data_IF_469013188091
#
_entry.id   IF_469013188091
#
_cell.length_a   1.000
_cell.length_b   1.000
_cell.length_c   1.000
_cell.angle_alpha   90.00
_cell.angle_beta   90.00
_cell.angle_gamma   90.00
#
_symmetry.space_group_name_H-M   'P 1'
#
loop_
_entity.id
_entity.type
_entity.pdbx_description
1 polymer ?
#
# COMPACT_ATOMS: atom_id res chain seq x y z
N UNK A 1 -78.55 -22.83 22.06
CA UNK A 1 -77.12 -22.86 21.01
C UNK A 1 -76.28 -22.14 20.75
N UNK A 2 -77.38 -21.33 20.03
CA UNK A 2 -76.42 -20.06 19.07
C UNK A 2 -75.79 -18.99 20.21
N UNK A 3 -75.68 -19.07 20.97
CA UNK A 3 -75.14 -18.01 21.78
C UNK A 3 -73.40 -18.40 22.15
N UNK A 4 -73.18 -19.41 22.11
CA UNK A 4 -71.93 -20.17 22.54
C UNK A 4 -71.03 -20.18 21.24
N UNK A 5 -71.78 -20.34 20.44
CA UNK A 5 -70.93 -20.33 18.48
C UNK A 5 -70.70 -18.81 18.73
N UNK A 6 -71.18 -17.77 18.48
CA UNK A 6 -70.78 -16.82 18.43
C UNK A 6 -69.29 -16.21 18.94
N UNK A 7 -69.26 -16.76 20.26
CA UNK A 7 -68.13 -16.62 21.41
C UNK A 7 -67.03 -16.85 20.58
N UNK A 8 -66.70 -18.61 19.67
CA UNK A 8 -66.13 -18.82 19.40
C UNK A 8 -65.61 -18.60 18.18
N UNK A 9 -66.15 -18.05 17.39
CA UNK A 9 -65.94 -17.45 16.05
C UNK A 9 -65.05 -15.98 16.42
N UNK A 10 -65.44 -15.36 17.72
CA UNK A 10 -64.59 -14.30 17.50
C UNK A 10 -63.48 -14.54 18.58
N UNK A 11 -63.41 -15.79 19.07
CA UNK A 11 -62.02 -16.16 19.71
C UNK A 11 -61.45 -16.78 18.94
N UNK A 12 -61.57 -17.23 17.60
CA UNK A 12 -61.25 -17.80 16.66
C UNK A 12 -60.49 -16.77 15.44
N UNK A 13 -61.52 -16.00 15.34
CA UNK A 13 -61.23 -14.73 14.49
C UNK A 13 -59.72 -13.43 14.96
N UNK A 14 -60.06 -13.72 16.82
CA UNK A 14 -59.10 -13.04 17.42
C UNK A 14 -57.35 -13.89 17.43
N UNK A 15 -57.58 -14.72 17.82
CA UNK A 15 -56.08 -15.54 17.16
C UNK A 15 -55.55 -15.59 15.99
N UNK A 16 -56.29 -15.39 14.42
CA UNK A 16 -56.08 -15.54 13.47
C UNK A 16 -55.28 -14.41 13.37
N UNK A 17 -55.74 -13.20 13.77
CA UNK A 17 -55.36 -11.94 13.69
C UNK A 17 -54.10 -11.48 14.64
N UNK A 18 -53.48 -12.30 15.63
CA UNK A 18 -52.08 -12.58 16.57
C UNK A 18 -51.29 -12.73 15.58
N UNK A 19 -51.55 -13.98 14.64
CA UNK A 19 -50.63 -14.98 14.19
C UNK A 19 -50.09 -13.54 12.56
N UNK A 20 -51.30 -12.67 12.43
CA UNK A 20 -50.26 -11.73 11.12
C UNK A 20 -49.27 -10.54 12.07
N UNK A 21 -48.41 -11.42 12.84
CA UNK A 21 -47.14 -10.65 13.55
C UNK A 21 -46.16 -10.26 12.43
N UNK A 22 -46.70 -9.57 12.14
CA UNK A 22 -45.00 -8.64 11.04
C UNK A 22 -43.53 -9.42 11.37
N UNK A 23 -43.69 -10.49 10.17
CA UNK A 23 -41.87 -10.79 10.07
C UNK A 23 -41.45 -9.63 9.58
N UNK A 24 -40.94 -9.39 10.00
CA UNK A 24 -39.67 -8.15 9.93
C UNK A 24 -39.02 -8.94 9.09
N UNK A 25 -39.28 -8.71 7.48
CA UNK A 25 -37.90 -8.94 6.65
C UNK A 25 -37.18 -7.99 7.38
N UNK A 26 -35.69 -8.91 7.86
CA UNK A 26 -34.75 -8.44 7.74
C UNK A 26 -34.08 -7.96 6.36
N UNK A 27 -33.84 -6.77 6.24
CA UNK A 27 -32.95 -7.12 5.00
C UNK A 27 -31.77 -7.84 5.02
N UNK A 28 -31.47 -8.20 3.89
CA UNK A 28 -30.07 -9.12 4.16
C UNK A 28 -28.96 -8.33 3.98
N UNK A 29 -27.33 -7.83 4.43
CA UNK A 29 -26.48 -7.33 4.25
C UNK A 29 -26.13 -7.16 2.92
N UNK A 30 -26.55 -7.93 1.79
CA UNK A 30 -26.37 -7.98 0.40
C UNK A 30 -27.00 -6.78 -0.30
N UNK A 31 -28.41 -6.97 0.18
CA UNK A 31 -29.39 -6.07 -0.12
C UNK A 31 -29.38 -4.80 0.51
N UNK A 32 -28.73 -4.67 1.20
CA UNK A 32 -28.10 -3.07 2.41
C UNK A 32 -27.21 -2.29 1.39
N UNK A 33 -25.72 -3.46 1.32
CA UNK A 33 -24.98 -2.35 0.52
C UNK A 33 -25.50 -2.51 -1.24
N UNK A 34 -26.01 -3.45 -1.39
CA UNK A 34 -26.24 -2.78 -3.10
C UNK A 34 -26.99 -1.67 -2.88
N UNK A 35 -27.87 -1.87 -2.31
CA UNK A 35 -28.82 -0.57 -2.40
C UNK A 35 -27.86 0.89 -2.00
N UNK A 36 -27.22 0.90 -0.94
CA UNK A 36 -25.99 2.07 -0.72
C UNK A 36 -24.89 2.02 -2.18
N UNK A 37 -24.78 0.85 -2.43
CA UNK A 37 -23.63 0.98 -3.50
C UNK A 37 -24.17 1.98 -4.75
N UNK A 38 -25.64 1.61 -5.42
CA UNK A 38 -26.43 1.64 -6.41
C UNK A 38 -26.76 3.35 -5.84
N UNK A 39 -27.20 3.71 -5.05
CA UNK A 39 -27.24 5.06 -4.54
C UNK A 39 -25.72 6.15 -4.55
N UNK A 40 -24.75 5.86 -4.61
CA UNK A 40 -23.73 6.42 -4.77
C UNK A 40 -22.82 6.52 -5.78
N UNK A 41 -23.32 5.51 -6.58
CA UNK A 41 -22.83 5.15 -8.26
C UNK A 41 -24.31 6.71 -8.70
N UNK A 42 -25.30 6.42 -8.59
CA UNK A 42 -26.43 7.21 -9.00
C UNK A 42 -25.86 8.91 -8.62
N UNK A 43 -25.87 8.85 -7.23
CA UNK A 43 -25.32 10.71 -6.64
C UNK A 43 -23.65 10.83 -7.00
N UNK A 44 -23.01 10.24 -7.88
CA UNK A 44 -21.93 10.66 -8.30
C UNK A 44 -21.61 10.38 -9.95
N UNK A 45 -22.88 9.56 -10.72
CA UNK A 45 -22.68 9.84 -11.90
C UNK A 45 -21.93 8.51 -12.28
N UNK A 46 -21.24 7.65 -11.75
CA UNK A 46 -20.37 7.09 -11.56
C UNK A 46 -21.00 5.70 -13.31
N UNK A 47 -19.77 5.52 -14.44
CA UNK A 47 -20.47 4.69 -15.35
C UNK A 47 -19.52 2.95 -14.83
N UNK A 48 -19.92 2.85 -13.26
CA UNK A 48 -19.66 1.28 -12.77
C UNK A 48 -20.64 0.42 -13.39
N UNK A 49 -19.77 -0.51 -13.36
CA UNK A 49 -20.97 -2.33 -13.71
C UNK A 49 -20.77 -3.02 -13.10
N UNK A 50 -21.59 -3.71 -12.81
CA UNK A 50 -21.86 -4.67 -11.73
C UNK A 50 -21.39 -6.18 -12.24
N UNK A 51 -20.23 -6.30 -11.45
CA UNK A 51 -19.40 -8.07 -11.55
C UNK A 51 -20.64 -9.05 -11.34
N UNK A 52 -21.14 -9.93 -11.78
CA UNK A 52 -21.51 -10.97 -10.84
C UNK A 52 -21.96 -11.87 -9.62
N UNK A 53 -20.16 -11.74 -9.65
CA UNK A 53 -20.42 -11.70 -8.01
C UNK A 53 -20.36 -10.71 -6.65
N UNK A 54 -20.90 -9.58 -7.42
CA UNK A 54 -21.48 -8.76 -6.36
C UNK A 54 -21.22 -7.20 -5.89
N UNK A 55 -19.99 -7.22 -6.50
CA UNK A 55 -19.29 -5.92 -6.34
C UNK A 55 -19.25 -5.20 -7.55
N UNK A 56 -19.12 -3.76 -7.83
CA UNK A 56 -19.33 -2.60 -8.93
C UNK A 56 -17.61 -2.00 -9.05
N UNK A 57 -17.27 -2.54 -10.76
CA UNK A 57 -16.02 -1.72 -11.25
C UNK A 57 -16.31 -0.10 -12.21
N UNK A 58 -15.54 0.19 -12.54
CA UNK A 58 -15.36 0.94 -13.47
C UNK A 58 -13.45 0.93 -14.17
N UNK A 59 -13.28 0.80 -15.13
CA UNK A 59 -12.02 1.24 -15.65
C UNK A 59 -12.09 2.97 -15.99
N UNK A 60 -10.87 2.92 -14.99
CA UNK A 60 -10.34 4.13 -15.16
C UNK A 60 -9.10 4.76 -16.39
N UNK A 61 -8.41 3.76 -16.46
CA UNK A 61 -7.29 3.87 -17.54
C UNK A 61 -7.40 2.04 -18.04
N UNK A 62 -7.61 1.45 -19.03
CA UNK A 62 -6.94 0.41 -19.78
C UNK A 62 -5.78 0.02 -19.23
N UNK A 63 -4.77 0.67 -19.16
CA UNK A 63 -3.78 0.69 -19.67
C UNK A 63 -2.95 0.20 -20.95
N UNK A 64 -1.53 0.42 -20.94
CA UNK A 64 -0.82 0.39 -22.12
C UNK A 64 0.09 -1.05 -22.02
N UNK A 65 0.37 -1.94 -20.85
CA UNK A 65 0.80 -3.22 -20.85
C UNK A 65 0.48 -4.15 -21.48
N UNK A 66 0.47 -5.19 -21.22
CA UNK A 66 0.12 -6.57 -21.72
C UNK A 66 -1.14 -7.00 -20.77
N UNK A 67 -1.71 -7.91 -20.69
CA UNK A 67 -2.69 -8.66 -19.76
C UNK A 67 -2.21 -9.80 -18.75
N UNK A 68 -3.03 -9.64 -17.78
CA UNK A 68 -2.26 -9.60 -16.39
C UNK A 68 -3.14 -11.38 -16.35
N UNK A 69 -2.24 -12.30 -15.87
CA UNK A 69 -2.71 -13.67 -14.83
C UNK A 69 -2.41 -14.14 -14.03
N UNK A 70 -3.19 -15.37 -13.04
CA UNK A 70 -3.02 -15.03 -12.14
C UNK A 70 -1.76 -15.97 -11.70
N UNK A 71 -0.93 -16.48 -12.34
CA UNK A 71 0.49 -16.48 -12.22
C UNK A 71 1.68 -15.55 -12.45
N UNK A 72 1.07 -14.31 -12.86
CA UNK A 72 1.83 -12.64 -12.99
C UNK A 72 2.27 -12.00 -11.73
N UNK A 73 3.44 -11.39 -11.60
CA UNK A 73 3.77 -10.80 -10.46
C UNK A 73 2.78 -9.49 -10.82
N UNK A 74 2.39 -8.75 -10.10
CA UNK A 74 1.36 -7.86 -9.82
C UNK A 74 2.09 -6.30 -8.88
N UNK A 75 2.97 -5.63 -9.71
CA UNK A 75 2.86 -4.50 -8.82
C UNK A 75 1.91 -3.61 -8.85
N UNK A 76 0.87 -3.01 -7.25
CA UNK A 76 0.11 -1.89 -7.20
C UNK A 76 -0.03 -1.13 -6.42
N UNK A 77 -0.89 0.29 -6.65
CA UNK A 77 -1.10 1.17 -5.46
C UNK A 77 -2.35 1.05 -5.42
N UNK A 78 -2.52 0.99 -3.96
CA UNK A 78 -4.33 0.68 -4.07
C UNK A 78 -4.88 2.32 -2.77
N UNK A 79 -6.02 3.26 -2.74
CA UNK A 79 -6.24 3.71 -2.21
C UNK A 79 -7.30 3.16 -1.71
N UNK A 80 -7.89 2.80 -0.16
CA UNK A 80 -9.63 2.66 0.30
C UNK A 80 -9.93 4.05 0.69
N UNK A 81 -11.52 4.05 0.29
CA UNK A 81 -12.07 4.64 1.07
C UNK A 81 -13.34 4.65 1.52
N UNK A 82 -14.29 5.23 2.07
CA UNK A 82 -15.27 4.99 2.36
C UNK A 82 -16.23 5.71 1.62
N UNK A 83 -17.58 5.63 1.19
CA UNK A 83 -18.82 5.88 0.62
C UNK A 83 -18.73 7.47 0.69
N UNK A 84 -18.49 8.21 1.71
CA UNK A 84 -18.18 9.16 2.35
C UNK A 84 -17.51 10.17 2.06
N UNK A 85 -15.71 9.15 1.69
CA UNK A 85 -15.01 9.87 0.97
C UNK A 85 -13.67 10.03 2.27
N UNK A 86 -13.87 9.49 3.43
CA UNK A 86 -12.70 8.90 4.59
C UNK A 86 -11.99 8.09 4.05
N UNK A 87 -10.60 8.75 3.91
CA UNK A 87 -9.86 7.90 3.53
C UNK A 87 -9.18 6.55 4.53
N UNK A 88 -9.35 5.19 4.57
CA UNK A 88 -8.51 4.44 5.29
C UNK A 88 -7.59 4.17 4.83
N UNK A 89 -7.04 3.50 3.87
CA UNK A 89 -5.71 3.39 3.56
C UNK A 89 -4.92 4.17 1.92
N UNK A 90 -4.02 4.61 2.30
CA UNK A 90 -3.40 5.32 0.98
C UNK A 90 -1.97 5.05 0.45
N UNK A 91 -1.69 4.84 -0.44
CA UNK A 91 -0.25 4.57 -0.71
C UNK A 91 0.68 5.63 -0.47
N UNK A 92 1.90 5.48 -0.20
CA UNK A 92 3.13 6.08 -0.22
C UNK A 92 3.45 6.66 -1.23
N UNK A 93 3.93 7.67 -1.85
CA UNK A 93 4.04 7.89 -2.95
C UNK A 93 5.96 7.52 -3.33
N UNK A 94 5.86 6.73 -3.97
CA UNK A 94 7.52 5.70 -3.78
C UNK A 94 7.12 4.29 -3.55
N UNK A 95 6.53 3.92 -2.78
CA UNK A 95 6.28 2.92 -2.06
C UNK A 95 5.13 2.18 -3.37
N UNK A 96 5.16 0.81 -3.14
CA UNK A 96 3.87 -0.39 -3.82
C UNK A 96 3.75 -1.98 -3.10
N UNK A 97 2.87 -2.25 -3.67
CA UNK A 97 2.33 -3.39 -2.94
C UNK A 97 2.79 -3.99 -4.24
N UNK A 98 3.65 -5.40 -4.26
CA UNK A 98 3.94 -6.84 -5.29
C UNK A 98 3.10 -8.07 -4.95
N UNK A 99 2.42 -8.57 -5.12
CA UNK A 99 1.71 -10.07 -5.12
C UNK A 99 1.67 -10.97 -6.78
N UNK A 100 1.70 -12.35 -6.55
CA UNK A 100 0.66 -12.72 -7.26
C UNK A 100 -0.64 -12.51 -7.98
N UNK A 101 -0.89 -11.92 -9.32
CA UNK A 101 -2.05 -11.77 -9.42
C UNK A 101 -3.15 -12.67 -8.59
N UNK A 102 -3.33 -14.37 -8.41
CA UNK A 102 -3.93 -15.50 -7.98
C UNK A 102 -4.24 -14.85 -6.54
N UNK A 103 -2.93 -14.31 -5.39
CA UNK A 103 -3.08 -14.27 -4.49
C UNK A 103 -3.60 -12.35 -3.90
N UNK A 104 -3.89 -11.57 -5.34
CA UNK A 104 -4.22 -10.52 -4.79
C UNK A 104 -5.42 -10.51 -3.77
N UNK A 105 -5.76 -9.46 -2.77
CA UNK A 105 -7.07 -9.94 -1.90
C UNK A 105 -7.46 -8.19 -1.24
N UNK A 106 -9.20 -8.24 -1.28
CA UNK A 106 -10.24 -9.12 -1.58
C UNK A 106 -10.16 -9.79 -3.22
N UNK A 107 -11.14 -11.04 -3.35
CA UNK A 107 -11.17 -11.56 -4.66
C UNK A 107 -11.68 -10.34 -5.51
N UNK A 108 -12.55 -9.21 -4.97
CA UNK A 108 -13.42 -8.36 -5.64
C UNK A 108 -11.83 -7.41 -6.48
N UNK A 109 -10.61 -6.94 -5.94
CA UNK A 109 -9.93 -6.46 -6.53
C UNK A 109 -8.95 -7.83 -7.97
N UNK A 110 -8.26 -8.40 -7.45
CA UNK A 110 -8.51 -9.74 -8.20
C UNK A 110 -9.15 -9.72 -9.50
N UNK A 111 -10.63 -9.61 -9.49
CA UNK A 111 -11.99 -9.96 -10.74
C UNK A 111 -11.25 -8.56 -11.55
N UNK A 112 -11.47 -7.28 -10.46
CA UNK A 112 -11.75 -6.16 -11.15
C UNK A 112 -9.81 -5.81 -12.09
N UNK A 113 -8.79 -6.72 -11.77
CA UNK A 113 -7.67 -5.69 -12.59
C UNK A 113 -7.56 -6.96 -13.83
N UNK A 114 -8.69 -7.91 -13.84
CA UNK A 114 -8.74 -8.54 -15.01
C UNK A 114 -9.74 -8.06 -16.29
N UNK A 115 -10.03 -6.72 -15.64
CA UNK A 115 -10.84 -5.72 -17.17
C UNK A 115 -9.53 -4.57 -17.14
N UNK A 116 -8.53 -4.78 -16.85
CA UNK A 116 -7.55 -3.85 -17.30
C UNK A 116 -6.01 -4.91 -17.79
N UNK A 117 -5.36 -3.73 -18.16
CA UNK A 117 -3.70 -4.24 -18.71
C UNK A 117 -2.83 -3.49 -17.48
N UNK A 118 -1.50 -4.19 -17.68
CA UNK A 118 -0.17 -3.30 -16.63
C UNK A 118 -0.60 -2.25 -17.27
N UNK A 119 -0.01 -1.02 -15.59
CA UNK A 119 -0.47 0.02 -16.32
C UNK A 119 -1.77 0.87 -16.25
N UNK A 120 -2.33 -0.08 -16.20
CA UNK A 120 -4.07 0.72 -15.95
C UNK A 120 -4.55 0.67 -14.73
N UNK A 121 -5.43 1.27 -14.45
CA UNK A 121 -6.28 1.92 -13.23
C UNK A 121 -7.83 2.34 -13.43
N UNK A 122 -8.20 1.19 -12.00
CA UNK A 122 -9.79 0.77 -11.93
C UNK A 122 -9.98 0.83 -10.63
N UNK A 123 -11.45 1.61 -10.60
CA UNK A 123 -12.14 1.80 -9.28
C UNK A 123 -12.89 0.41 -9.11
N UNK A 124 -13.10 0.24 -7.66
CA UNK A 124 -13.57 -1.12 -7.38
C UNK A 124 -14.71 -0.29 -6.34
N UNK A 125 -15.79 -0.87 -6.12
CA UNK A 125 -16.55 -0.80 -4.96
C UNK A 125 -16.82 -2.21 -4.68
N UNK A 126 -16.49 -2.48 -3.34
CA UNK A 126 -17.01 -3.59 -2.86
C UNK A 126 -17.91 -3.75 -1.53
N UNK A 127 -19.04 -4.33 -1.84
CA UNK A 127 -19.77 -4.83 -0.74
C UNK A 127 -19.05 -5.06 0.73
N UNK A 128 -19.51 -4.46 1.90
CA UNK A 128 -18.89 -4.85 3.39
C UNK A 128 -18.39 -6.84 3.11
N UNK A 129 -19.39 -7.56 3.06
CA UNK A 129 -19.77 -8.82 3.03
C UNK A 129 -18.29 -9.56 2.13
N UNK A 130 -17.97 -8.51 0.76
CA UNK A 130 -16.54 -8.94 0.43
C UNK A 130 -15.01 -8.60 0.55
N UNK A 131 -15.50 -7.22 1.52
CA UNK A 131 -14.25 -7.28 1.84
C UNK A 131 -13.96 -6.82 3.52
N UNK A 132 -14.26 -6.53 4.49
CA UNK A 132 -14.17 -6.47 5.97
C UNK A 132 -14.91 -7.06 6.84
N UNK A 133 -16.02 -7.02 6.39
CA UNK A 133 -17.35 -7.65 6.92
C UNK A 133 -17.55 -7.33 7.95
N UNK A 134 -18.20 -7.88 8.63
CA UNK A 134 -18.36 -7.97 10.80
C UNK A 134 -18.15 -7.60 11.53
N UNK A 135 -16.69 -7.75 10.99
CA UNK A 135 -15.78 -6.98 11.96
C UNK A 135 -14.90 -5.78 11.50
N UNK A 136 -14.65 -5.60 10.72
CA UNK A 136 -13.67 -4.58 9.81
C UNK A 136 -12.19 -5.19 10.26
N UNK A 137 -11.69 -3.70 9.75
CA UNK A 137 -10.31 -4.46 10.01
C UNK A 137 -9.41 -2.86 10.04
N UNK A 138 -8.48 -3.11 10.58
CA UNK A 138 -7.78 -1.34 11.70
C UNK A 138 -8.93 -0.51 11.53
N UNK A 139 -8.41 0.49 10.55
CA UNK A 139 -9.30 1.56 10.31
C UNK A 139 -10.76 1.56 9.77
N UNK A 140 -10.85 0.76 9.24
CA UNK A 140 -12.14 0.31 8.42
C UNK A 140 -13.10 -0.41 9.64
N UNK A 141 -14.09 0.47 9.37
CA UNK A 141 -15.39 -0.33 10.35
C UNK A 141 -15.84 -1.35 10.28
N UNK A 142 -16.78 -1.93 11.04
CA UNK A 142 -17.87 -3.48 10.53
C UNK A 142 -18.47 -2.63 9.34
N UNK A 143 -18.87 -3.45 8.37
CA UNK A 143 -20.07 -3.61 7.72
C UNK A 143 -19.80 -2.23 6.74
N UNK A 144 -18.32 -1.75 6.38
CA UNK A 144 -17.99 -0.74 5.69
C UNK A 144 -18.38 -0.91 4.22
N UNK A 145 -18.84 -0.59 3.69
CA UNK A 145 -18.61 -0.22 1.80
C UNK A 145 -17.59 0.29 1.30
N UNK A 146 -16.52 -0.40 0.79
CA UNK A 146 -15.50 0.09 0.60
C UNK A 146 -15.70 0.60 -1.00
N UNK A 147 -14.63 2.33 -0.94
CA UNK A 147 -14.51 2.53 -2.75
C UNK A 147 -12.60 2.30 -2.52
N UNK A 148 -11.88 1.78 -3.92
CA UNK A 148 -11.50 1.37 -3.89
C UNK A 148 -10.46 1.78 -4.94
N UNK A 149 -9.43 3.08 -5.77
CA UNK A 149 -8.39 3.10 -6.48
C UNK A 149 -7.77 2.22 -6.89
N UNK A 150 -7.23 1.38 -7.37
CA UNK A 150 -6.42 0.49 -7.62
C UNK A 150 -5.43 0.87 -9.01
N UNK A 151 -4.44 1.11 -9.20
CA UNK A 151 -3.15 1.87 -10.03
C UNK A 151 -2.13 0.54 -10.34
N UNK A 152 -1.83 -0.20 -11.64
CA UNK A 152 -0.96 -1.30 -11.71
C UNK A 152 0.12 -0.59 -12.28
N UNK A 153 1.46 -1.01 -11.99
CA UNK A 153 2.46 -0.69 -12.81
C UNK A 153 2.57 -1.49 -14.32
N UNK A 154 3.10 -0.81 -14.87
CA UNK A 154 3.69 -1.64 -16.46
C UNK A 154 5.25 -2.69 -15.99
N UNK A 155 5.82 -2.44 -15.01
CA UNK A 155 7.12 -3.44 -14.96
C UNK A 155 6.80 -4.38 -14.27
N UNK A 156 7.34 -5.68 -14.31
CA UNK A 156 7.32 -6.70 -14.11
C UNK A 156 8.03 -7.66 -13.06
N UNK A 157 9.08 -6.53 -12.58
CA UNK A 157 9.96 -6.49 -11.68
C UNK A 157 10.59 -5.24 -10.51
N UNK A 158 10.53 -5.70 -9.26
CA UNK A 158 10.09 -4.53 -8.49
C UNK A 158 11.75 -3.41 -8.73
N UNK A 159 12.06 -4.30 -9.03
CA UNK A 159 14.01 -3.15 -9.46
C UNK A 159 13.85 -2.40 -10.85
N UNK A 160 12.84 -2.68 -11.27
CA UNK A 160 12.51 -1.96 -12.75
C UNK A 160 11.79 -0.31 -12.03
N UNK A 161 10.58 -0.61 -11.66
CA UNK A 161 9.81 0.50 -10.86
C UNK A 161 10.86 1.09 -10.15
N UNK A 162 11.78 0.51 -9.12
CA UNK A 162 12.74 1.50 -8.28
C UNK A 162 13.52 1.90 -9.14
N UNK A 163 14.09 1.94 -10.31
CA UNK A 163 15.10 2.42 -11.41
C UNK A 163 14.66 3.36 -12.06
N UNK A 164 13.27 3.50 -12.61
CA UNK A 164 12.27 4.12 -13.22
C UNK A 164 11.91 5.40 -11.99
N UNK A 165 11.41 4.89 -10.75
CA UNK A 165 11.09 6.05 -9.92
C UNK A 165 12.35 7.05 -9.49
N UNK A 166 13.78 6.16 -9.36
CA UNK A 166 14.72 6.82 -8.85
C UNK A 166 15.49 7.87 -10.09
N UNK A 167 15.12 7.27 -11.20
CA UNK A 167 15.80 8.52 -12.85
C UNK A 167 14.60 9.42 -12.26
N UNK A 168 13.18 9.29 -12.47
CA UNK A 168 12.37 10.54 -12.44
C UNK A 168 12.81 10.98 -11.38
N UNK A 169 12.56 10.60 -10.72
CA UNK A 169 13.51 11.72 -9.51
C UNK A 169 14.55 12.80 -9.13
N UNK A 170 15.60 12.21 -9.82
CA UNK A 170 17.02 12.49 -10.58
C UNK A 170 16.71 14.07 -11.43
N UNK A 171 15.39 13.58 -12.28
CA UNK A 171 15.49 14.15 -13.52
C UNK A 171 14.61 15.40 -12.85
N UNK A 172 13.40 15.21 -11.91
CA UNK A 172 12.65 16.20 -11.49
C UNK A 172 13.44 16.95 -10.20
N UNK A 173 14.32 16.35 -9.92
CA UNK A 173 15.51 17.27 -8.52
C UNK A 173 16.26 18.08 -9.28
N UNK A 174 16.72 18.00 -10.60
CA UNK A 174 17.79 18.11 -11.10
C UNK A 174 19.53 17.64 -10.55
N UNK A 175 19.11 16.64 -10.35
CA UNK A 175 20.35 16.20 -9.26
C UNK A 175 21.36 15.40 -10.36
N UNK A 176 22.62 15.65 -9.77
CA UNK A 176 24.03 14.99 -10.30
C UNK A 176 24.26 13.62 -9.98
N UNK A 177 24.01 12.45 -10.18
CA UNK A 177 23.74 10.78 -9.70
C UNK A 177 24.93 10.31 -10.48
N UNK A 178 25.76 9.67 -10.63
CA UNK A 178 26.66 8.47 -10.81
C UNK A 178 25.76 7.16 -10.31
N UNK A 179 25.19 6.23 -11.07
CA UNK A 179 24.49 4.72 -10.69
C UNK A 179 25.70 3.66 -10.56
N UNK A 180 26.03 3.34 -9.78
CA UNK A 180 26.87 2.01 -9.36
C UNK A 180 26.23 0.73 -10.29
N UNK A 181 27.23 -0.20 -10.17
CA UNK A 181 27.10 -1.30 -10.90
C UNK A 181 25.59 -1.97 -9.95
N UNK A 182 25.71 -2.15 -8.99
CA UNK A 182 24.25 -2.55 -7.67
C UNK A 182 23.25 -2.24 -7.64
N UNK A 183 23.27 -0.48 -8.69
CA UNK A 183 21.82 -0.04 -8.93
C UNK A 183 21.45 1.08 -7.78
N UNK A 184 22.89 0.89 -6.68
CA UNK A 184 22.69 2.40 -5.82
C UNK A 184 23.33 3.66 -6.61
N UNK A 185 22.84 4.80 -6.24
CA UNK A 185 22.74 6.05 -6.87
C UNK A 185 23.55 6.34 -6.20
N UNK A 186 24.55 7.56 -6.11
CA UNK A 186 25.17 8.12 -5.17
C UNK A 186 25.98 9.21 -6.18
N UNK A 187 26.04 10.37 -5.05
CA UNK A 187 27.16 11.56 -5.19
C UNK A 187 28.10 11.44 -3.99
N UNK A 188 29.46 12.03 -4.69
CA UNK A 188 30.20 12.71 -3.89
C UNK A 188 30.47 13.42 -3.32
N UNK A 189 29.98 14.86 -2.55
CA UNK A 189 30.28 16.42 -2.43
C UNK A 189 31.27 16.14 -1.63
N UNK A 190 32.27 15.57 -0.71
CA UNK A 190 33.53 15.67 -0.60
C UNK A 190 34.10 14.24 -0.53
N UNK A 191 35.20 14.34 -0.85
CA UNK A 191 36.13 13.17 -0.80
C UNK A 191 37.17 13.11 0.45
N UNK A 192 37.20 12.15 1.41
CA UNK A 192 37.71 11.76 2.44
C UNK A 192 39.26 11.64 2.43
N UNK A 193 39.94 11.98 3.44
CA UNK A 193 41.68 11.36 3.24
C UNK A 193 42.34 10.70 4.04
N UNK A 194 41.38 10.11 5.16
CA UNK A 194 41.79 8.90 6.55
C UNK A 194 41.44 7.97 5.87
N UNK A 195 41.24 6.66 6.76
CA UNK A 195 40.79 5.70 6.59
C UNK A 195 40.27 5.33 5.77
N UNK A 196 40.37 3.92 4.84
CA UNK A 196 39.66 3.81 4.10
C UNK A 196 38.23 2.87 4.73
N UNK A 197 36.90 2.46 4.09
CA UNK A 197 35.82 1.81 4.41
C UNK A 197 36.70 0.50 3.68
N UNK A 198 36.52 -0.71 4.70
CA UNK A 198 36.83 -2.11 4.10
C UNK A 198 35.28 -2.69 4.20
N UNK A 199 35.27 -4.22 3.75
CA UNK A 199 33.76 -4.73 4.06
C UNK A 199 33.65 -5.33 5.63
N UNK A 200 34.84 -5.51 6.52
CA UNK A 200 34.99 -5.63 8.17
C UNK A 200 34.88 -4.49 8.86
N UNK A 201 35.39 -3.41 8.45
CA UNK A 201 35.39 -1.74 8.99
C UNK A 201 33.85 -1.83 9.55
N UNK A 202 34.02 -0.90 10.87
CA UNK A 202 33.06 -0.14 11.40
C UNK A 202 33.45 0.82 11.61
N UNK A 203 32.36 1.57 10.90
CA UNK A 203 32.24 3.14 10.55
C UNK A 203 31.23 3.82 11.77
N UNK A 204 31.69 5.08 12.15
CA UNK A 204 31.38 6.22 12.94
C UNK A 204 30.37 7.18 11.77
N UNK A 205 29.38 7.26 11.86
CA UNK A 205 28.59 8.13 10.76
C UNK A 205 27.77 9.19 10.92
N UNK A 206 27.88 10.37 11.01
CA UNK A 206 26.21 11.00 10.93
C UNK A 206 25.78 11.13 9.00
N UNK A 207 24.43 10.98 9.69
CA UNK A 207 22.93 10.44 8.63
C UNK A 207 22.07 11.53 8.78
N UNK A 208 21.39 11.30 7.20
CA UNK A 208 20.13 11.54 7.50
C UNK A 208 19.43 11.05 6.34
N UNK A 209 18.51 9.98 6.75
CA UNK A 209 17.27 9.33 6.10
C UNK A 209 16.47 9.42 5.58
N UNK A 210 15.61 9.90 4.26
CA UNK A 210 14.36 10.08 4.16
C UNK A 210 14.02 9.23 2.95
N UNK A 211 12.47 9.65 2.98
CA UNK A 211 12.34 8.86 1.35
C UNK A 211 12.07 9.81 0.66
N UNK A 212 11.76 9.48 -0.38
CA UNK A 212 12.14 10.52 -2.14
C UNK A 212 10.70 11.93 -1.83
N UNK A 213 9.95 11.84 -1.06
CA UNK A 213 9.23 12.57 -0.95
C UNK A 213 10.06 13.86 -0.03
N UNK A 214 10.79 13.69 0.72
CA UNK A 214 11.92 14.40 1.53
C UNK A 214 11.87 14.12 3.03
N UNK A 215 10.28 13.80 3.56
CA UNK A 215 10.20 13.40 4.84
C UNK A 215 10.99 11.82 5.47
N UNK A 216 12.12 12.63 6.45
CA UNK A 216 12.62 12.03 7.13
C UNK A 216 12.25 10.71 8.09
N UNK A 217 13.16 9.44 8.09
CA UNK A 217 12.54 8.51 8.81
C UNK A 217 13.42 8.24 10.17
N UNK A 218 14.51 8.48 9.92
CA UNK A 218 15.70 8.47 10.66
C UNK A 218 16.86 9.33 10.64
N UNK A 219 17.56 10.16 11.91
CA UNK A 219 19.11 10.97 11.31
C UNK A 219 19.47 10.55 12.88
N UNK A 220 20.82 11.38 12.56
CA UNK A 220 21.69 11.47 13.73
C UNK A 220 21.15 13.02 13.78
N UNK A 221 21.56 13.59 15.00
CA UNK A 221 21.67 15.18 15.82
C UNK A 221 22.32 16.00 16.63
N UNK A 222 22.67 17.02 16.10
CA UNK A 222 24.04 17.49 16.10
C UNK A 222 25.12 16.80 16.58
N UNK A 223 25.52 16.47 17.82
CA UNK A 223 27.06 15.79 17.71
C UNK A 223 26.62 13.96 17.54
N UNK A 224 25.39 13.50 18.11
CA UNK A 224 25.34 12.26 17.74
C UNK A 224 26.19 11.85 16.86
N UNK A 225 26.67 10.36 16.51
CA UNK A 225 26.83 9.73 15.30
C UNK A 225 26.54 8.17 16.00
N UNK A 226 26.27 7.05 14.37
CA UNK A 226 25.79 5.57 14.43
C UNK A 226 26.72 5.32 14.29
N UNK A 227 27.46 4.19 15.63
CA UNK A 227 28.78 3.40 14.96
C UNK A 227 27.72 2.06 14.79
N UNK A 228 28.35 1.28 13.78
CA UNK A 228 27.95 -0.02 13.23
C UNK A 228 29.16 -0.70 12.61
N UNK A 229 29.22 -1.84 12.12
CA UNK A 229 29.88 -2.82 11.34
C UNK A 229 28.96 -2.29 10.17
N UNK A 230 29.44 -2.28 8.68
CA UNK A 230 29.41 -2.51 7.66
C UNK A 230 28.56 -3.17 7.08
N UNK A 231 28.76 -4.09 7.47
CA UNK A 231 27.32 -5.83 6.97
C UNK A 231 26.37 -5.58 7.98
N UNK A 232 26.57 -4.68 9.10
CA UNK A 232 25.22 -4.55 10.16
C UNK A 232 24.15 -3.78 9.55
N UNK A 233 24.78 -2.53 8.81
CA UNK A 233 23.46 -1.50 7.59
C UNK A 233 23.00 -2.22 6.97
N UNK A 234 22.06 -1.30 6.34
CA UNK A 234 21.34 -1.59 5.05
C UNK A 234 22.06 -2.42 3.72
N UNK A 235 22.21 -3.16 2.81
CA UNK A 235 23.00 -3.66 1.76
C UNK A 235 23.56 -2.76 0.65
N UNK A 236 22.56 -1.08 0.22
CA UNK A 236 23.37 -0.56 0.23
C UNK A 236 24.35 0.86 0.23
N UNK A 237 24.55 0.77 1.89
CA UNK A 237 25.52 1.60 2.52
C UNK A 237 26.60 0.61 2.18
N UNK A 238 26.94 -0.91 2.29
CA UNK A 238 28.03 -1.39 2.01
C UNK A 238 28.24 -1.67 0.43
N UNK A 239 27.06 -1.15 -0.42
CA UNK A 239 27.64 -1.18 -1.79
C UNK A 239 28.30 0.15 -2.29
N UNK A 240 28.50 0.86 -2.39
CA UNK A 240 29.07 2.33 -2.23
C UNK A 240 30.26 3.07 -0.93
N UNK A 241 29.72 2.76 0.43
CA UNK A 241 30.98 3.20 1.61
C UNK A 241 31.97 2.06 1.12
N UNK A 242 32.49 1.54 0.83
CA UNK A 242 33.38 0.51 1.09
C UNK A 242 34.29 1.23 -0.20
N UNK A 243 35.50 1.00 0.16
CA UNK A 243 36.52 1.88 -0.79
C UNK A 243 36.46 3.84 -0.63
N UNK A 244 35.47 3.94 -0.02
CA UNK A 244 35.60 5.41 0.59
C UNK A 244 36.27 5.42 1.81
N UNK A 245 36.70 6.68 2.29
CA UNK A 245 37.67 7.37 3.34
C UNK A 245 36.87 7.71 4.34
N UNK A 246 37.52 7.94 5.16
CA UNK A 246 36.81 8.95 6.62
C UNK A 246 37.04 10.22 5.96
N UNK A 247 36.29 11.13 6.58
CA UNK A 247 36.03 12.72 6.02
C UNK A 247 34.96 12.77 4.60
N UNK A 248 34.66 11.57 4.40
CA UNK A 248 33.61 11.37 2.80
C UNK A 248 32.39 11.97 3.30
N UNK A 249 32.05 13.24 2.64
CA UNK A 249 30.42 12.78 2.47
C UNK A 249 29.97 12.46 1.05
N UNK A 250 28.44 11.62 1.53
CA UNK A 250 28.16 10.97 0.09
C UNK A 250 26.69 11.05 0.34
N UNK A 251 25.72 11.11 -0.68
CA UNK A 251 24.45 11.13 -1.12
C UNK A 251 24.58 9.82 -1.58
N UNK A 252 23.35 8.82 -1.14
CA UNK A 252 22.72 7.87 -1.29
C UNK A 252 21.32 7.67 -1.45
N UNK A 253 20.96 7.11 -2.92
CA UNK A 253 19.74 6.80 -3.58
C UNK A 253 19.61 4.76 -3.90
N UNK A 254 19.16 4.37 -2.30
CA UNK A 254 18.90 2.61 -2.34
C UNK A 254 17.61 2.31 -2.91
N UNK A 255 17.93 1.57 -4.03
CA UNK A 255 16.51 0.99 -4.67
C UNK A 255 16.07 0.24 -3.14
N UNK A 256 14.62 -0.58 -3.14
CA UNK A 256 13.68 -1.16 -2.33
C UNK A 256 14.68 -2.07 -1.52
N UNK A 257 14.92 -2.96 -2.74
CA UNK A 257 15.58 -4.36 -2.32
C UNK A 257 17.24 -4.20 -1.65
N UNK A 258 17.83 -3.12 -2.14
CA UNK A 258 19.11 -3.16 -0.96
C UNK A 258 18.94 -1.83 0.33
N UNK A 259 17.45 -1.75 0.68
CA UNK A 259 17.47 -0.71 1.69
C UNK A 259 16.41 -2.30 2.70
N UNK A 260 14.78 -1.76 3.06
CA UNK A 260 14.81 -2.79 3.71
C UNK A 260 13.46 -3.70 3.30
N UNK A 261 13.22 -4.13 1.66
CA UNK A 261 12.58 -4.83 1.19
C UNK A 261 11.48 -4.59 0.71
N UNK A 262 10.84 -5.87 0.95
CA UNK A 262 8.98 -5.57 1.06
C UNK A 262 8.57 -6.19 1.87
N UNK A 263 9.08 -5.92 3.13
CA UNK A 263 8.26 -5.96 4.41
C UNK A 263 8.14 -4.60 4.88
N UNK A 264 7.05 -4.57 5.51
CA UNK A 264 6.95 -2.81 6.30
C UNK A 264 7.73 -3.08 7.41
N UNK A 265 8.30 -2.15 7.80
CA UNK A 265 9.43 -1.85 9.27
C UNK A 265 8.17 -1.27 10.24
N UNK A 266 8.11 -1.51 11.23
CA UNK A 266 6.75 -1.38 12.37
C UNK A 266 8.22 -0.86 13.49
N UNK A 267 7.31 0.42 13.98
CA UNK A 267 7.30 0.35 15.20
C UNK A 267 7.53 -0.55 16.41
N UNK A 268 8.21 -1.14 17.63
CA UNK A 268 7.88 -2.13 18.30
C UNK A 268 7.02 -1.74 18.99
N UNK A 269 6.70 -0.72 19.47
CA UNK A 269 5.59 -0.34 20.71
C UNK A 269 4.13 -0.26 20.05
N UNK A 270 4.05 0.94 19.36
CA UNK A 270 3.01 1.19 18.66
C UNK A 270 2.40 0.09 17.49
N UNK A 271 3.17 -0.76 17.04
CA UNK A 271 2.70 -1.70 15.73
C UNK A 271 2.95 -0.74 14.55
N UNK A 272 2.88 1.06 15.00
CA UNK A 272 2.67 2.18 13.14
C UNK A 272 3.75 1.77 11.95
N UNK A 273 3.52 1.55 11.15
CA UNK A 273 4.70 1.61 10.06
C UNK A 273 5.52 2.39 10.07
N UNK A 274 6.90 2.32 10.01
CA UNK A 274 7.82 3.18 10.10
C UNK A 274 8.24 3.77 8.79
N UNK A 275 8.86 2.66 8.16
CA UNK A 275 9.41 2.41 6.76
C UNK A 275 8.31 1.35 5.77
N UNK A 276 7.69 1.82 4.88
CA UNK A 276 6.58 1.08 3.83
C UNK A 276 7.36 0.11 3.40
N UNK A 277 6.65 -1.26 3.16
CA UNK A 277 7.48 -2.24 1.96
C UNK A 277 8.06 -1.39 0.73
N UNK A 278 8.69 -1.99 0.12
CA UNK A 278 9.33 -1.88 -1.56
C UNK A 278 9.31 0.47 -1.30
N UNK A 279 9.97 0.73 -0.50
CA UNK A 279 10.09 2.14 -0.22
C UNK A 279 12.22 2.28 -0.69
N UNK A 280 12.14 2.99 -1.37
CA UNK A 280 12.91 3.62 -2.15
C UNK A 280 13.79 4.89 -1.22
N UNK A 281 14.95 4.75 -0.49
CA UNK A 281 15.30 5.48 0.49
C UNK A 281 16.75 6.61 -0.37
N UNK A 282 16.72 7.67 0.25
CA UNK A 282 17.55 8.70 0.06
C UNK A 282 18.50 9.15 1.36
N UNK A 283 19.84 8.86 1.51
CA UNK A 283 20.74 8.89 2.51
C UNK A 283 21.49 10.31 2.37
N UNK A 284 21.99 11.39 3.16
CA UNK A 284 22.93 11.88 3.31
C UNK A 284 23.91 11.56 4.23
N UNK A 285 24.98 10.89 4.24
CA UNK A 285 26.30 10.58 4.98
C UNK A 285 27.25 11.23 5.31
N UNK A 286 27.86 11.29 6.34
CA UNK A 286 29.25 12.13 6.45
C UNK A 286 29.90 10.90 7.49
N UNK A 287 31.06 10.26 6.55
CA UNK A 287 31.64 9.39 7.83
C UNK A 287 33.09 9.62 8.64
N UNK A 288 32.35 9.55 10.03
CA UNK A 288 33.17 10.73 10.58
C UNK A 288 34.48 9.82 11.06
N UNK A 289 34.37 8.60 11.48
CA UNK A 289 35.81 7.53 11.50
C UNK A 289 35.26 6.07 11.37
N UNK A 290 36.43 5.42 10.77
CA UNK A 290 36.79 3.98 10.15
C UNK A 290 37.69 3.13 11.13
N UNK A 291 37.20 2.31 11.51
CA UNK A 291 38.11 1.61 12.10
C UNK A 291 37.67 -0.40 11.70
N UNK A 292 38.72 -0.98 11.73
CA UNK A 292 38.89 -2.03 11.14
C UNK A 292 38.72 -3.32 12.37
#
# INVERSE_FOLDING_TARGET
MHKNITKYIYALLGVILIFNSCKKEYESIEDIDDAKIQAYIKSNNLPAVKDPSGFYYQVLDPGTGGVMQNKDSVFYNVTVKSLSGNVYFSPTVFSNTGNYLGYVTPDAYREALYAINRGGKVRVIVPSYMAYGKNGSGPVPSNEVIVSEITTYLETKQWQIDDRLINEFITAKNLTMTKDPSRVYYNISQVGTGTQVSKFSTVTVKYAGRFLTGTIFDQTTGDATLVAAINALVPGWGKVLVGLKKGTKVRLIIPSDLGYGSQDRKDSTTGAVTIPRNSILDFDIEIVDVTD
#
